data_IF_336568561843
#
_entry.id   IF_336568561843
#
_cell.length_a   1.000
_cell.length_b   1.000
_cell.length_c   1.000
_cell.angle_alpha   90.00
_cell.angle_beta   90.00
_cell.angle_gamma   90.00
#
_symmetry.space_group_name_H-M   'P 1'
#
loop_
_entity.id
_entity.type
_entity.pdbx_description
1 polymer ?
#
# COMPACT_ATOMS: atom_id res chain seq x y z
N UNK A 1 14.65 -1.06 -19.12
CA UNK A 1 13.43 -1.26 -18.58
C UNK A 1 13.53 0.00 -17.61
N UNK A 2 12.51 0.79 -17.61
CA UNK A 2 12.77 1.72 -16.60
C UNK A 2 11.35 1.32 -15.23
N UNK A 3 12.03 1.98 -14.28
CA UNK A 3 11.13 2.23 -13.17
C UNK A 3 10.81 3.56 -12.48
N UNK A 4 9.46 3.82 -12.25
CA UNK A 4 9.26 5.25 -11.49
C UNK A 4 8.23 4.68 -10.23
N UNK A 5 9.12 5.37 -9.21
CA UNK A 5 8.52 5.41 -7.68
C UNK A 5 7.94 7.21 -7.66
N UNK A 6 6.95 6.38 -7.09
CA UNK A 6 6.55 8.06 -6.62
C UNK A 6 6.07 8.24 -4.83
N UNK A 7 5.93 8.73 -4.41
CA UNK A 7 6.16 9.03 -2.45
C UNK A 7 5.47 10.26 -1.84
N UNK A 8 4.39 9.98 -1.24
CA UNK A 8 3.47 10.91 -0.48
C UNK A 8 2.11 11.65 -1.03
N UNK A 9 1.64 10.25 -2.04
CA UNK A 9 0.61 10.80 -2.63
C UNK A 9 -0.71 10.66 -1.58
N UNK A 10 -1.44 11.69 -2.01
CA UNK A 10 -2.75 11.64 -1.03
C UNK A 10 -3.73 10.37 -1.33
N UNK A 11 -4.72 10.09 -0.91
CA UNK A 11 -6.32 9.57 -1.52
C UNK A 11 -6.48 10.45 -2.59
N UNK A 12 -6.55 11.83 -2.63
CA UNK A 12 -7.45 12.65 -3.52
C UNK A 12 -6.41 12.73 -4.99
N UNK A 13 -4.81 12.54 -4.80
CA UNK A 13 -4.24 12.53 -6.15
C UNK A 13 -4.62 10.92 -6.74
N UNK A 14 -4.44 9.92 -5.58
CA UNK A 14 -4.64 8.36 -5.88
C UNK A 14 -5.49 8.02 -6.69
N UNK A 15 -6.70 8.58 -6.60
CA UNK A 15 -7.75 8.45 -6.69
C UNK A 15 -7.63 8.86 -8.58
N UNK A 16 -8.12 9.85 -8.74
CA UNK A 16 -7.27 10.39 -9.96
C UNK A 16 -6.67 10.31 -11.17
N UNK A 17 -5.49 8.77 -10.80
CA UNK A 17 -4.47 8.22 -11.54
C UNK A 17 -5.64 7.09 -12.51
N UNK A 18 -5.10 6.74 -13.51
CA UNK A 18 -5.76 6.32 -14.34
C UNK A 18 -4.46 5.00 -15.19
N UNK A 19 -3.67 5.36 -14.48
CA UNK A 19 -2.87 3.80 -14.96
C UNK A 19 -3.18 2.85 -14.93
N UNK A 20 -2.60 1.96 -16.04
CA UNK A 20 -2.83 0.60 -16.25
C UNK A 20 -2.46 -0.23 -14.79
N UNK A 21 -3.58 -0.83 -14.32
CA UNK A 21 -2.84 -1.93 -13.24
C UNK A 21 -1.99 -2.89 -13.47
N UNK A 22 -2.04 -3.49 -14.91
CA UNK A 22 -1.16 -4.47 -14.80
C UNK A 22 0.49 -3.88 -14.83
N UNK A 23 0.85 -2.56 -14.81
CA UNK A 23 2.11 -1.96 -14.65
C UNK A 23 2.50 -1.70 -12.86
N UNK A 24 2.08 -1.51 -12.46
CA UNK A 24 2.18 -1.65 -10.89
C UNK A 24 3.04 -2.85 -10.30
N UNK A 25 4.11 -2.60 -9.61
CA UNK A 25 5.07 -3.42 -9.60
C UNK A 25 4.57 -3.48 -7.73
N UNK A 26 4.45 -2.53 -6.97
CA UNK A 26 4.03 -2.49 -5.97
C UNK A 26 3.19 -1.21 -5.88
N UNK A 27 2.42 -1.22 -4.42
CA UNK A 27 2.18 0.14 -3.41
C UNK A 27 2.12 -0.22 -1.82
N UNK A 28 2.64 1.19 -1.31
CA UNK A 28 2.44 0.98 -0.01
C UNK A 28 0.95 1.89 0.67
N UNK A 29 0.16 1.75 1.47
CA UNK A 29 -0.15 3.07 2.14
C UNK A 29 0.32 2.97 3.50
N UNK A 30 0.72 3.91 4.10
CA UNK A 30 1.19 4.19 5.02
C UNK A 30 1.03 5.20 6.48
N UNK A 31 -0.80 4.76 7.19
CA UNK A 31 -1.09 5.41 8.02
C UNK A 31 -0.62 5.94 9.35
N UNK A 32 -0.32 7.03 9.45
CA UNK A 32 0.16 7.35 10.56
C UNK A 32 -1.02 7.37 12.00
N UNK A 33 -0.91 7.54 13.01
CA UNK A 33 -2.03 7.47 14.10
C UNK A 33 -1.79 8.81 14.61
N UNK A 34 -3.36 9.40 14.80
CA UNK A 34 -3.16 10.74 15.57
C UNK A 34 -3.55 10.50 17.10
N UNK A 35 -3.06 11.72 17.31
CA UNK A 35 -1.73 12.69 17.64
C UNK A 35 -0.61 11.70 17.28
N UNK A 36 0.00 12.28 16.67
CA UNK A 36 1.78 11.74 15.50
C UNK A 36 2.52 11.47 17.10
N UNK A 37 2.52 10.26 18.02
CA UNK A 37 3.25 10.14 19.01
C UNK A 37 3.70 8.37 19.07
N UNK A 38 5.17 8.30 19.75
CA UNK A 38 5.91 7.02 19.78
C UNK A 38 5.99 6.47 17.64
N UNK A 39 5.89 7.08 17.21
CA UNK A 39 6.26 6.76 16.05
C UNK A 39 4.61 5.49 15.46
N UNK A 40 3.67 5.24 16.00
CA UNK A 40 2.32 5.22 15.75
C UNK A 40 2.24 4.44 14.29
N UNK A 41 1.86 3.72 13.79
CA UNK A 41 1.66 3.59 12.41
C UNK A 41 1.08 2.38 11.65
N UNK A 42 0.02 2.53 10.79
CA UNK A 42 -0.14 1.11 9.88
C UNK A 42 0.10 1.19 8.58
N UNK A 43 1.02 0.22 7.88
CA UNK A 43 1.26 0.27 6.72
C UNK A 43 0.60 -0.83 6.37
N UNK A 44 -0.10 -1.15 4.81
CA UNK A 44 -0.90 -2.03 4.42
C UNK A 44 0.20 -1.70 2.51
N UNK A 45 0.57 -3.05 2.23
CA UNK A 45 0.96 -2.83 1.46
C UNK A 45 0.97 -4.19 0.05
N UNK A 46 1.16 -4.29 -0.56
CA UNK A 46 1.17 -5.62 -1.99
C UNK A 46 2.44 -5.30 -3.00
N UNK A 47 3.08 -6.56 -3.04
CA UNK A 47 3.70 -6.69 -4.27
C UNK A 47 3.24 -7.76 -5.11
N UNK A 48 3.16 -7.39 -6.69
CA UNK A 48 2.59 -8.03 -7.80
C UNK A 48 3.56 -9.51 -8.13
N UNK A 49 4.63 -9.50 -7.50
CA UNK A 49 5.32 -10.78 -7.65
C UNK A 49 5.17 -11.36 -6.04
N UNK A 50 4.27 -10.93 -5.43
CA UNK A 50 4.24 -11.80 -3.97
C UNK A 50 4.98 -11.32 -3.12
N UNK A 51 4.55 -11.61 -1.60
CA UNK A 51 5.65 -11.31 -0.64
C UNK A 51 6.36 -12.16 0.37
N UNK A 52 7.98 -12.39 0.03
CA UNK A 52 8.45 -13.27 0.68
C UNK A 52 8.07 -13.51 2.27
N UNK A 53 7.82 -14.50 2.91
CA UNK A 53 8.10 -15.30 3.92
C UNK A 53 8.60 -16.48 3.86
N UNK A 54 9.93 -15.94 4.45
CA UNK A 54 11.34 -17.30 4.45
C UNK A 54 11.34 -17.56 2.35
N UNK A 55 11.33 -18.70 2.61
CA UNK A 55 11.41 -19.72 1.14
C UNK A 55 10.35 -19.78 0.22
N UNK A 56 8.81 -19.22 1.35
CA UNK A 56 7.59 -19.43 0.21
C UNK A 56 7.37 -17.74 -0.34
N UNK A 57 6.12 -17.63 -0.99
CA UNK A 57 6.19 -16.38 -1.57
C UNK A 57 4.49 -16.16 -1.51
N UNK A 58 4.34 -15.29 -1.23
CA UNK A 58 2.63 -15.25 -0.29
C UNK A 58 1.70 -13.86 -1.31
N UNK A 59 0.18 -14.62 -1.42
CA UNK A 59 0.12 -13.34 -2.74
C UNK A 59 -0.89 -12.74 -1.88
N UNK A 60 -1.32 -11.50 -2.16
CA UNK A 60 -2.38 -10.98 -1.31
C UNK A 60 -1.71 -9.84 -0.70
N UNK A 61 -2.98 -8.94 0.15
CA UNK A 61 -2.40 -7.97 1.16
C UNK A 61 -1.44 -8.59 2.10
N UNK A 62 -0.62 -7.23 2.81
CA UNK A 62 0.41 -7.53 3.75
C UNK A 62 0.09 -6.47 4.75
N UNK A 63 -0.19 -6.64 5.97
CA UNK A 63 -0.29 -5.31 6.78
C UNK A 63 1.07 -5.71 7.46
N UNK A 64 1.90 -4.01 8.22
CA UNK A 64 2.78 -4.22 9.13
C UNK A 64 2.34 -3.22 10.01
N UNK A 65 3.15 -3.11 11.24
CA UNK A 65 2.36 -2.36 12.35
C UNK A 65 3.61 -1.88 13.26
N UNK A 66 3.73 -0.48 13.30
CA UNK A 66 4.65 0.12 14.45
C UNK A 66 4.56 1.02 16.01
N UNK A 67 4.29 -0.02 16.89
CA UNK A 67 3.99 0.64 17.99
C UNK A 67 2.55 0.79 18.60
N UNK A 68 1.76 -0.15 17.51
CA UNK A 68 0.60 -0.17 17.98
C UNK A 68 0.34 -1.15 19.05
N UNK A 69 -1.09 -1.32 19.47
CA UNK A 69 -1.37 -1.86 21.33
C UNK A 69 -1.25 -3.33 20.44
N UNK A 70 -1.04 -4.58 20.85
CA UNK A 70 -1.31 -6.05 20.43
C UNK A 70 -2.90 -5.78 20.34
N UNK A 71 -3.35 -5.59 21.15
CA UNK A 71 -5.38 -5.97 21.53
C UNK A 71 -6.01 -5.26 20.56
N UNK A 72 -5.32 -4.01 19.31
CA UNK A 72 -5.90 -3.76 18.17
C UNK A 72 -5.15 -4.17 16.83
N UNK A 73 -4.76 -5.35 17.19
CA UNK A 73 -4.63 -6.20 15.85
C UNK A 73 -5.00 -6.74 15.58
N UNK A 74 -5.93 -7.72 16.20
CA UNK A 74 -6.85 -8.57 15.54
C UNK A 74 -8.23 -7.64 14.59
N UNK A 75 -8.69 -6.05 15.41
CA UNK A 75 -9.35 -5.50 14.88
C UNK A 75 -8.84 -4.56 13.12
N UNK A 76 -7.54 -4.47 13.10
CA UNK A 76 -6.64 -3.99 11.81
C UNK A 76 -7.35 -5.00 10.85
N UNK A 77 -6.67 -6.90 11.48
CA UNK A 77 -6.95 -8.35 11.06
C UNK A 77 -8.30 -8.33 10.07
N UNK A 78 -9.17 -7.85 10.96
CA UNK A 78 -10.76 -8.42 10.87
C UNK A 78 -11.00 -6.94 9.56
N UNK A 79 -11.00 -6.14 9.74
CA UNK A 79 -11.09 -4.89 9.17
C UNK A 79 -10.40 -5.27 7.66
N UNK A 80 -9.54 -5.44 7.11
CA UNK A 80 -8.84 -6.03 5.61
C UNK A 80 -9.29 -7.36 5.63
N UNK A 81 -9.56 -8.64 6.30
CA UNK A 81 -10.33 -9.40 6.10
C UNK A 81 -11.90 -9.34 5.69
N UNK A 82 -12.46 -8.91 6.47
CA UNK A 82 -13.72 -8.43 5.62
C UNK A 82 -14.02 -7.99 4.49
N UNK A 83 -12.96 -6.94 3.86
CA UNK A 83 -12.83 -6.61 2.52
C UNK A 83 -12.41 -7.11 1.58
N UNK A 84 -11.16 -7.68 1.83
CA UNK A 84 -10.43 -8.36 0.76
C UNK A 84 -10.19 -10.12 0.99
N UNK A 85 -10.51 -10.56 2.04
CA UNK A 85 -10.86 -12.14 2.80
C UNK A 85 -9.34 -12.60 2.96
N UNK A 86 -8.54 -13.46 2.58
CA UNK A 86 -7.16 -13.98 2.77
C UNK A 86 -7.20 -14.89 4.23
N UNK A 87 -6.40 -16.06 4.79
CA UNK A 87 -5.41 -16.70 5.43
C UNK A 87 -4.63 -15.44 6.34
N UNK A 88 -4.96 -15.59 7.39
CA UNK A 88 -4.01 -15.06 8.33
C UNK A 88 -2.61 -15.62 8.95
N UNK A 89 -1.56 -14.75 8.09
CA UNK A 89 -0.73 -15.32 8.86
C UNK A 89 0.17 -14.48 9.60
N UNK A 90 0.71 -14.75 11.39
CA UNK A 90 1.53 -13.78 11.43
C UNK A 90 3.07 -13.60 11.64
N UNK A 91 3.62 -12.98 11.22
CA UNK A 91 5.13 -13.00 11.60
C UNK A 91 6.04 -12.11 11.56
N UNK A 92 5.99 -11.88 13.15
CA UNK A 92 6.60 -10.32 13.70
C UNK A 92 5.99 -9.36 13.94
N UNK A 93 5.84 -8.24 13.35
CA UNK A 93 5.00 -6.78 12.93
C UNK A 93 4.37 -7.37 12.07
N UNK A 94 4.41 -8.29 11.17
CA UNK A 94 3.57 -8.23 9.99
C UNK A 94 2.54 -9.36 10.11
N UNK A 95 1.71 -8.93 9.15
CA UNK A 95 0.44 -9.60 9.02
C UNK A 95 0.11 -10.13 7.62
N UNK A 96 0.14 -11.40 7.26
CA UNK A 96 -0.36 -11.55 5.70
C UNK A 96 -1.52 -12.15 5.70
N UNK A 97 -2.02 -11.57 4.93
CA UNK A 97 -3.96 -12.28 4.06
C UNK A 97 -3.42 -13.00 3.29
N UNK A 98 -2.82 -14.27 3.14
CA UNK A 98 -2.49 -15.05 1.53
C UNK A 98 -3.80 -15.41 0.89
N UNK A 99 -3.82 -15.23 -0.06
CA UNK A 99 -4.92 -15.46 -0.76
C UNK A 99 -5.89 -14.06 -1.15
N UNK A 100 -5.56 -13.65 -0.28
CA UNK A 100 -6.60 -12.25 -0.40
C UNK A 100 -6.76 -11.41 -1.63
N UNK A 101 -7.70 -11.12 -1.79
CA UNK A 101 -8.10 -10.19 -3.57
C UNK A 101 -7.27 -9.38 -3.32
N UNK A 102 -6.13 -8.87 -4.38
CA UNK A 102 -5.31 -7.98 -4.77
C UNK A 102 -5.86 -6.95 -5.61
N UNK A 103 -5.83 -5.22 -5.14
CA UNK A 103 -6.08 -4.57 -5.84
C UNK A 103 -4.75 -3.54 -6.61
N UNK A 104 -4.92 -3.03 -7.31
CA UNK A 104 -4.02 -2.58 -8.54
C UNK A 104 -4.72 -0.52 -9.08
N UNK A 105 -5.95 -0.68 -9.14
CA UNK A 105 -6.36 0.57 -9.51
C UNK A 105 -6.29 1.43 -8.75
N UNK A 106 -6.14 2.96 -9.13
CA UNK A 106 -6.10 3.77 -8.10
C UNK A 106 -7.63 4.08 -7.18
N UNK A 107 -8.18 4.24 -7.60
CA UNK A 107 -9.15 4.50 -6.95
C UNK A 107 -9.59 3.08 -5.68
N UNK A 108 -9.27 1.97 -6.02
CA UNK A 108 -9.36 0.97 -4.99
C UNK A 108 -8.41 1.14 -3.81
N UNK A 109 -7.21 1.59 -4.28
CA UNK A 109 -5.70 2.14 -3.43
C UNK A 109 -6.64 3.35 -2.61
N UNK A 110 -7.12 4.09 -3.34
CA UNK A 110 -7.57 5.30 -2.44
C UNK A 110 -8.46 5.32 -1.83
N UNK A 111 -9.61 4.59 -1.94
CA UNK A 111 -10.66 3.90 -0.97
C UNK A 111 -10.34 3.46 0.45
N UNK A 112 -9.60 2.48 0.16
CA UNK A 112 -8.75 1.88 1.28
C UNK A 112 -8.10 2.84 2.16
N UNK A 113 -7.02 3.22 1.57
CA UNK A 113 -6.05 4.66 2.09
C UNK A 113 -7.66 5.62 3.27
N UNK A 114 -8.63 5.57 2.45
CA UNK A 114 -9.47 6.98 3.20
C UNK A 114 -10.27 5.60 4.11
N UNK A 115 -10.67 4.68 4.19
CA UNK A 115 -10.96 3.93 4.96
C UNK A 115 -9.92 3.20 6.05
N UNK A 116 -8.85 2.87 5.78
CA UNK A 116 -7.88 3.17 7.08
C UNK A 116 -8.08 4.67 7.88
N UNK A 117 -7.81 5.94 7.21
CA UNK A 117 -7.88 6.92 7.88
C UNK A 117 -8.31 7.14 8.71
N UNK A 118 -10.38 6.75 8.26
CA UNK A 118 -11.40 6.43 9.10
C UNK A 118 -11.45 5.85 10.14
N UNK A 119 -11.23 4.51 9.88
CA UNK A 119 -11.29 3.60 10.76
C UNK A 119 -10.35 3.58 11.82
N UNK A 120 -9.78 3.80 11.99
CA UNK A 120 -8.32 3.54 12.63
C UNK A 120 -7.35 5.64 13.01
N UNK A 121 -8.28 6.52 12.79
CA UNK A 121 -7.71 7.88 12.99
C UNK A 121 -6.53 8.07 12.54
N UNK A 122 -6.16 7.87 11.47
CA UNK A 122 -4.79 7.98 10.92
C UNK A 122 -5.04 9.23 9.82
N UNK A 123 -3.68 9.24 9.34
CA UNK A 123 -3.29 10.20 7.99
C UNK A 123 -2.51 9.46 7.33
N UNK A 124 -2.84 9.30 6.38
CA UNK A 124 -2.03 7.78 4.99
C UNK A 124 -1.42 8.82 4.08
N UNK A 125 -0.52 8.19 3.40
CA UNK A 125 0.20 8.33 2.24
C UNK A 125 0.38 7.25 1.69
N UNK A 126 0.60 7.44 0.35
CA UNK A 126 0.77 6.37 -0.72
C UNK A 126 1.52 6.32 -1.41
N UNK A 127 2.62 5.44 -1.66
CA UNK A 127 3.54 5.28 -2.76
C UNK A 127 2.95 4.03 -3.65
N UNK A 128 3.54 4.48 -4.54
CA UNK A 128 3.26 3.78 -5.84
C UNK A 128 4.71 3.29 -6.62
N UNK A 129 5.39 1.90 -6.96
CA UNK A 129 6.12 1.98 -7.85
C UNK A 129 5.77 1.00 -9.29
N UNK A 130 6.09 1.24 -10.72
CA UNK A 130 5.81 1.20 -11.58
C UNK A 130 6.57 0.58 -12.26
N UNK A 131 6.47 -0.56 -13.54
CA UNK A 131 7.57 -1.62 -14.42
C UNK A 131 7.17 -0.97 -15.85
N UNK A 132 8.00 -0.61 -16.77
CA UNK A 132 7.51 -0.59 -18.40
C UNK A 132 6.78 0.76 -18.74
N UNK A 133 6.93 1.76 -17.99
CA UNK A 133 6.34 3.06 -18.32
C UNK A 133 7.03 4.33 -18.92
N UNK A 134 6.50 4.81 -19.70
CA UNK A 134 7.39 6.07 -20.28
C UNK A 134 7.32 7.32 -19.48
N UNK A 135 7.79 8.46 -19.64
CA UNK A 135 7.15 9.32 -18.40
C UNK A 135 5.99 10.31 -19.59
N UNK A 136 5.89 10.31 -20.31
CA UNK A 136 4.51 11.01 -21.13
C UNK A 136 3.65 9.64 -20.48
N UNK A 137 3.41 8.90 -20.27
CA UNK A 137 2.40 7.91 -19.93
C UNK A 137 2.14 7.97 -19.10
N UNK A 138 3.12 8.22 -17.77
CA UNK A 138 3.18 8.82 -16.19
C UNK A 138 2.54 10.36 -16.25
N UNK A 139 2.94 10.94 -17.22
CA UNK A 139 1.60 12.43 -16.99
C UNK A 139 0.27 12.09 -17.75
N UNK A 140 -0.08 11.59 -18.26
CA UNK A 140 -1.10 11.40 -19.24
C UNK A 140 -2.14 10.65 -17.90
N UNK A 141 -1.51 9.66 -17.31
CA UNK A 141 -2.02 9.02 -15.89
C UNK A 141 -2.13 10.08 -14.73
N UNK A 142 -1.96 11.20 -14.77
CA UNK A 142 -2.15 12.00 -13.98
C UNK A 142 -1.44 11.75 -13.05
N UNK A 143 0.14 10.86 -12.85
CA UNK A 143 0.94 10.92 -11.59
C UNK A 143 1.52 12.51 -11.55
N UNK A 144 2.13 13.34 -10.39
CA UNK A 144 2.52 14.37 -10.22
C UNK A 144 3.76 14.43 -10.05
N UNK A 145 4.92 15.28 -11.31
CA UNK A 145 6.29 15.11 -11.07
C UNK A 145 7.11 15.49 -9.88
N UNK A 146 6.29 16.36 -9.13
CA UNK A 146 6.74 17.03 -7.72
C UNK A 146 7.25 15.77 -6.78
N UNK A 147 6.53 14.55 -7.21
CA UNK A 147 6.43 13.45 -6.59
C UNK A 147 7.10 11.88 -6.63
N UNK A 148 7.46 12.50 -7.63
CA UNK A 148 8.47 10.98 -8.50
C UNK A 148 9.60 11.07 -7.64
N UNK A 149 10.06 9.73 -7.29
CA UNK A 149 11.46 9.82 -6.35
C UNK A 149 12.41 9.37 -7.34
N UNK A 150 13.62 9.88 -7.32
CA UNK A 150 14.35 8.70 -7.90
C UNK A 150 14.95 7.59 -7.63
N UNK A 151 15.12 6.76 -8.65
CA UNK A 151 15.55 5.23 -8.52
C UNK A 151 17.18 5.11 -8.33
N UNK A 152 17.98 5.35 -7.36
CA UNK A 152 19.43 5.63 -7.80
C UNK A 152 19.91 4.00 -8.32
N UNK A 153 21.14 4.30 -9.24
CA UNK A 153 21.88 3.94 -9.69
C UNK A 153 21.04 3.05 -11.12
N UNK A 154 20.19 4.03 -11.76
CA UNK A 154 19.92 4.14 -13.29
C UNK A 154 20.68 4.57 -14.06
#
# INVERSE_FOLDING_TARGET
MGRSRYWKLTADEVEKLTHDPDKILNWEIKGVRKPEEEAKFIGVFIYSKGTPLGYEIKKGIVYYHNNIDRKEIPEITKFLQERYGGDKIEKGERIFLDGSKEIYAGKDIAELARALDERFDTTSVVSIELEDVTQEQLKEWGYPDAKLLPIPGK
#
